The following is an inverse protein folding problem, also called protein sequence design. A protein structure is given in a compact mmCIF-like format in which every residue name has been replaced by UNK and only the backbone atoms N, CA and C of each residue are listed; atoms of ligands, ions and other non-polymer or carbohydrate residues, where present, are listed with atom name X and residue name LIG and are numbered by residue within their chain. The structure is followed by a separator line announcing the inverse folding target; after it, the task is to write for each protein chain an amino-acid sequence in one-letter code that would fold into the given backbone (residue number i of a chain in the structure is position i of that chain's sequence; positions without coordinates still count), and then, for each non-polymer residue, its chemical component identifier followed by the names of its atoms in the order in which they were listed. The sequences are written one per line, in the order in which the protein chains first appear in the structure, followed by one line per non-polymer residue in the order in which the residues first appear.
data_IF_144213054366
#
_entry.id   IF_144213054366
#
_cell.length_a   1.000
_cell.length_b   1.000
_cell.length_c   1.000
_cell.angle_alpha   90.00
_cell.angle_beta   90.00
_cell.angle_gamma   90.00
#
_symmetry.space_group_name_H-M   'P 1'
#
loop_
_entity.id
_entity.type
_entity.pdbx_description
1 polymer ?
#
# COMPACT_ATOMS: atom_id res chain seq x y z
N UNK A 1 16.58 -3.32 10.32
CA UNK A 1 15.13 -4.34 10.44
C UNK A 1 15.38 -4.70 8.61
N UNK A 2 15.26 -4.01 7.74
CA UNK A 2 14.96 -4.24 6.82
C UNK A 2 15.73 -6.28 6.35
N UNK A 3 17.15 -5.77 6.70
CA UNK A 3 17.94 -7.54 6.41
C UNK A 3 16.99 -8.56 7.04
N UNK A 4 16.77 -8.35 8.23
CA UNK A 4 16.34 -9.60 8.68
C UNK A 4 15.29 -10.11 8.60
N UNK A 5 13.81 -9.03 8.09
CA UNK A 5 12.67 -9.80 7.17
C UNK A 5 13.00 -10.04 5.98
N UNK A 6 13.74 -9.45 5.06
CA UNK A 6 14.37 -9.90 3.54
C UNK A 6 14.89 -11.27 3.88
N UNK A 7 16.11 -12.25 5.02
CA UNK A 7 16.29 -13.00 4.85
C UNK A 7 15.41 -13.94 5.01
N UNK A 8 14.20 -13.80 5.30
CA UNK A 8 13.38 -14.36 5.88
C UNK A 8 12.30 -14.69 4.57
N UNK A 9 11.96 -13.90 3.73
CA UNK A 9 11.25 -13.89 2.56
C UNK A 9 9.89 -13.22 2.77
N UNK A 10 10.48 -12.48 3.74
CA UNK A 10 8.93 -11.57 4.09
C UNK A 10 8.14 -10.24 3.02
N UNK A 11 7.39 -10.58 2.64
CA UNK A 11 7.31 -9.26 1.88
C UNK A 11 6.51 -8.13 2.64
N UNK A 12 6.92 -7.31 3.00
CA UNK A 12 6.60 -6.01 3.96
C UNK A 12 6.27 -4.61 2.98
N UNK A 13 5.88 -3.75 3.38
CA UNK A 13 6.28 -2.33 2.44
C UNK A 13 6.51 -1.52 3.81
N UNK A 14 7.32 -0.29 3.10
CA UNK A 14 7.63 0.47 4.07
C UNK A 14 7.00 1.87 4.37
N UNK A 15 7.10 2.95 4.98
CA UNK A 15 6.45 4.31 5.29
C UNK A 15 5.91 5.10 3.74
N UNK A 16 7.46 5.26 2.79
CA UNK A 16 7.11 5.22 1.78
C UNK A 16 6.03 4.60 0.91
N UNK A 17 6.11 3.56 1.21
CA UNK A 17 5.10 2.47 0.05
C UNK A 17 3.91 2.93 1.08
N UNK A 18 3.51 2.74 2.33
CA UNK A 18 2.33 3.30 3.34
C UNK A 18 1.84 4.06 2.35
N UNK A 19 2.65 5.64 2.21
CA UNK A 19 2.17 6.84 1.61
C UNK A 19 1.66 6.63 -0.03
N UNK A 20 2.29 5.50 -0.95
CA UNK A 20 1.77 5.48 -1.90
C UNK A 20 0.73 4.69 -2.19
N UNK A 21 0.00 3.62 -1.21
CA UNK A 21 -0.69 3.16 -1.21
C UNK A 21 -2.01 4.05 -0.54
N UNK A 22 -1.60 5.28 0.23
CA UNK A 22 -3.07 5.98 0.60
C UNK A 22 -3.33 6.79 -0.84
N UNK A 23 -2.26 7.14 -1.51
CA UNK A 23 -2.36 8.11 -2.93
C UNK A 23 -3.32 7.70 -3.66
N UNK A 24 -3.33 5.74 -3.77
CA UNK A 24 -3.70 5.40 -4.48
C UNK A 24 -5.36 5.66 -4.31
N UNK A 25 -5.77 5.21 -2.75
CA UNK A 25 -7.22 4.90 -2.10
C UNK A 25 -7.63 6.44 -2.76
N UNK A 26 -6.79 7.07 -2.28
CA UNK A 26 -7.97 9.08 -2.29
C UNK A 26 -7.90 9.23 -3.73
N UNK A 27 -7.13 8.84 -4.89
CA UNK A 27 -6.95 8.73 -6.29
C UNK A 27 -8.89 7.98 -6.65
N UNK A 28 -8.63 6.64 -6.21
CA UNK A 28 -10.13 6.03 -6.22
C UNK A 28 -11.52 6.50 -5.88
N UNK A 29 -10.91 7.58 -4.64
CA UNK A 29 -12.57 8.15 -3.82
C UNK A 29 -12.75 9.39 -4.29
N UNK A 30 -11.55 10.09 -5.24
CA UNK A 30 -11.95 11.62 -6.08
C UNK A 30 -13.33 11.22 -6.96
N UNK A 31 -13.04 10.41 -7.50
CA UNK A 31 -14.52 10.41 -8.89
C UNK A 31 -15.54 10.21 -8.35
N UNK A 32 -15.71 9.56 -7.04
CA UNK A 32 -16.77 9.59 -6.02
C UNK A 32 -17.21 10.57 -5.41
N UNK A 33 -16.31 11.56 -5.01
CA UNK A 33 -16.48 12.94 -4.23
C UNK A 33 -16.28 12.23 -3.00
N UNK A 34 -15.51 11.11 -2.32
CA UNK A 34 -14.93 10.74 -1.63
C UNK A 34 -13.42 10.82 -0.82
N UNK A 35 -13.38 11.08 0.16
CA UNK A 35 -11.89 11.13 0.53
C UNK A 35 -11.03 9.58 0.31
N UNK A 36 -11.40 8.56 0.45
CA UNK A 36 -10.68 7.60 -0.42
C UNK A 36 -11.55 6.49 -0.31
N UNK A 37 -10.94 5.46 -0.95
CA UNK A 37 -12.03 3.96 -1.43
C UNK A 37 -10.67 3.41 -0.63
N UNK A 38 -11.04 2.99 0.25
CA UNK A 38 -9.90 1.74 0.42
C UNK A 38 -9.86 0.36 -0.51
N UNK A 39 -8.29 0.09 -0.60
CA UNK A 39 -7.80 -1.04 -1.21
C UNK A 39 -8.25 -2.57 -0.16
N UNK A 40 -8.88 -3.35 -0.26
CA UNK A 40 -9.20 -4.20 0.78
C UNK A 40 -7.79 -5.44 0.75
N UNK A 41 -8.05 -6.11 -0.46
CA UNK A 41 -7.21 -7.45 -0.93
C UNK A 41 -5.57 -7.20 -0.44
N UNK A 42 -5.36 -7.99 0.11
CA UNK A 42 -4.03 -7.67 0.54
C UNK A 42 -3.17 -7.65 -0.50
N UNK A 43 -3.29 -8.54 -1.32
CA UNK A 43 -2.34 -8.59 -2.72
C UNK A 43 -2.33 -7.18 -3.58
N UNK A 44 -3.43 -6.28 -3.43
CA UNK A 44 -3.91 -4.92 -4.33
C UNK A 44 -2.91 -3.92 -3.43
N UNK A 45 -3.40 -4.09 -2.32
CA UNK A 45 -2.45 -3.50 -0.73
C UNK A 45 -1.29 -3.24 -1.14
N UNK A 46 0.10 -4.36 -1.26
CA UNK A 46 1.13 -4.43 -1.18
C UNK A 46 1.76 -4.33 -3.37
N UNK A 47 0.53 -4.19 -4.12
CA UNK A 47 1.26 -3.93 -5.26
C UNK A 47 1.07 -2.56 -5.09
N UNK A 48 -0.11 -1.61 -4.21
CA UNK A 48 -0.17 -0.51 -4.62
C UNK A 48 0.89 -0.08 -3.93
N UNK A 49 1.56 0.05 -2.76
CA UNK A 49 2.35 0.10 -1.11
C UNK A 49 3.98 -0.21 -2.30
N UNK A 50 3.95 -0.73 -3.72
CA UNK A 50 5.13 -1.41 -4.16
C UNK A 50 6.15 -2.20 -3.68
N UNK A 51 5.39 -3.04 -2.48
CA UNK A 51 6.07 -3.97 -1.68
C UNK A 51 6.16 -5.19 -2.39
#
# INVERSE_FOLDING_TARGET
MDAFLAERDVRFTTWDGWYRLNAAEKALGEPQGRERVKIVEREDMLRASGA
#
